data_IF_882006975820
#
_entry.id   IF_882006975820
#
_cell.length_a   1.000
_cell.length_b   1.000
_cell.length_c   1.000
_cell.angle_alpha   90.00
_cell.angle_beta   90.00
_cell.angle_gamma   90.00
#
_symmetry.space_group_name_H-M   'P 1'
#
loop_
_entity.id
_entity.type
_entity.pdbx_description
1 polymer ?
#
# COMPACT_ATOMS: atom_id res chain seq x y z
N UNK A 1 -17.99 -0.42 -28.07
CA UNK A 1 -16.66 0.31 -26.84
C UNK A 1 -16.72 -0.42 -25.80
N UNK A 2 -15.45 -1.00 -24.96
CA UNK A 2 -15.24 -1.02 -24.08
C UNK A 2 -15.30 -0.30 -22.92
N UNK A 3 -15.81 -0.96 -21.57
CA UNK A 3 -15.68 -0.11 -20.41
C UNK A 3 -14.42 0.05 -19.53
N UNK A 4 -14.56 0.69 -18.89
CA UNK A 4 -13.33 0.73 -18.35
C UNK A 4 -12.75 0.21 -17.15
N UNK A 5 -13.95 -0.88 -16.50
CA UNK A 5 -13.40 -2.17 -15.84
C UNK A 5 -13.19 -3.24 -17.01
N UNK A 6 -12.77 -3.02 -18.10
CA UNK A 6 -12.33 -4.35 -19.07
C UNK A 6 -10.81 -4.60 -18.31
N UNK A 7 -10.31 -5.88 -18.09
CA UNK A 7 -9.05 -6.24 -17.45
C UNK A 7 -8.26 -6.29 -18.05
N UNK A 8 -7.30 -5.23 -17.44
CA UNK A 8 -5.98 -5.30 -18.34
C UNK A 8 -4.68 -5.82 -17.21
N UNK A 9 -3.59 -6.61 -18.55
CA UNK A 9 -2.61 -7.03 -17.55
C UNK A 9 -1.36 -6.64 -18.36
N UNK A 10 -0.32 -5.91 -17.06
CA UNK A 10 0.80 -5.31 -17.27
C UNK A 10 2.06 -5.14 -16.59
N UNK A 11 2.91 -5.36 -17.22
CA UNK A 11 4.57 -5.73 -16.61
C UNK A 11 4.98 -4.20 -16.15
N UNK A 12 5.39 -3.89 -14.92
CA UNK A 12 5.90 -2.74 -14.05
C UNK A 12 7.18 -2.89 -13.67
N UNK A 13 8.40 -2.05 -13.86
CA UNK A 13 9.78 -1.80 -13.48
C UNK A 13 9.71 -0.78 -12.43
N UNK A 14 10.13 -0.43 -11.27
CA UNK A 14 10.26 0.58 -10.38
C UNK A 14 11.46 0.22 -9.94
N UNK A 15 12.11 1.25 -9.45
CA UNK A 15 13.38 1.52 -8.86
C UNK A 15 12.76 1.82 -7.21
N UNK A 16 13.77 0.98 -6.48
CA UNK A 16 13.14 1.35 -5.04
C UNK A 16 12.68 2.86 -4.16
N UNK A 17 13.15 3.76 -5.18
CA UNK A 17 12.62 5.23 -5.20
C UNK A 17 11.40 5.55 -5.41
N UNK A 18 11.39 4.77 -6.70
CA UNK A 18 9.83 5.11 -7.17
C UNK A 18 8.57 4.39 -6.55
N UNK A 19 9.44 3.22 -6.29
CA UNK A 19 8.28 2.50 -5.45
C UNK A 19 7.81 2.90 -3.75
N UNK A 20 8.76 3.59 -3.54
CA UNK A 20 8.81 4.23 -2.02
C UNK A 20 7.97 5.74 -2.01
N UNK A 21 8.03 6.45 -3.62
CA UNK A 21 6.56 7.46 -3.75
C UNK A 21 6.20 7.05 -4.24
N UNK A 22 5.49 6.14 -4.70
CA UNK A 22 4.31 5.05 -5.28
C UNK A 22 3.61 4.97 -3.85
N UNK A 23 4.08 4.40 -2.99
CA UNK A 23 3.61 4.15 -1.83
C UNK A 23 2.63 4.94 -1.08
N UNK A 24 3.56 6.05 -1.03
CA UNK A 24 3.48 7.09 0.04
C UNK A 24 2.40 8.09 -0.74
N UNK A 25 2.08 7.72 -2.08
CA UNK A 25 0.74 8.62 -2.68
C UNK A 25 -0.38 7.83 -2.60
N UNK A 26 0.05 6.65 -2.87
CA UNK A 26 -1.37 5.24 -3.27
C UNK A 26 -1.95 4.50 -2.11
N UNK A 27 -0.87 4.11 -1.49
CA UNK A 27 -1.57 3.60 -0.20
C UNK A 27 -2.56 4.74 0.79
N UNK A 28 -2.57 6.14 0.19
CA UNK A 28 -3.21 6.84 1.04
C UNK A 28 -4.85 6.51 0.91
N UNK A 29 -5.98 7.08 2.15
CA UNK A 29 -6.92 6.33 2.06
C UNK A 29 -7.77 7.46 1.14
N UNK A 30 -7.01 8.95 0.10
CA UNK A 30 -7.61 9.40 -0.40
C UNK A 30 -7.80 9.10 -2.08
N UNK A 31 -6.08 8.08 -1.89
CA UNK A 31 -6.33 6.94 -3.33
C UNK A 31 -7.59 6.78 -3.84
N UNK A 32 -8.02 6.51 -5.02
CA UNK A 32 -8.94 5.32 -5.29
C UNK A 32 -8.43 4.01 -4.94
N UNK A 33 -9.53 3.35 -4.37
CA UNK A 33 -9.64 2.14 -3.82
C UNK A 33 -9.20 0.84 -3.95
N UNK A 34 -8.80 1.16 -5.36
CA UNK A 34 -8.54 -0.15 -6.84
C UNK A 34 -7.17 0.02 -6.47
N UNK A 35 -6.56 1.31 -7.16
CA UNK A 35 -5.18 1.11 -7.00
C UNK A 35 -4.98 1.15 -5.51
N UNK A 36 -5.33 1.42 -4.05
CA UNK A 36 -5.34 1.68 -3.17
C UNK A 36 -4.86 0.44 -2.51
N UNK A 37 -5.91 -0.49 -3.09
CA UNK A 37 -5.47 -1.88 -2.35
C UNK A 37 -4.22 -2.58 -3.41
N UNK A 38 -3.98 -2.23 -4.68
CA UNK A 38 -2.93 -2.77 -5.31
C UNK A 38 -1.65 -2.76 -4.97
N UNK A 39 -1.43 -1.01 -4.57
CA UNK A 39 -0.46 -0.48 -3.48
C UNK A 39 -0.16 -1.01 -2.04
N UNK A 40 -1.24 -1.40 -1.62
CA UNK A 40 -1.20 -2.08 -0.38
C UNK A 40 -0.56 -3.52 -0.25
N UNK A 41 -0.77 -4.24 -1.14
CA UNK A 41 -0.61 -6.02 -1.48
C UNK A 41 1.02 -5.64 -1.90
N UNK A 42 1.27 -4.58 -3.11
CA UNK A 42 2.81 -4.49 -3.93
C UNK A 42 3.51 -4.52 -2.37
N UNK A 43 3.13 -3.11 -1.37
CA UNK A 43 4.38 -2.63 -0.39
C UNK A 43 3.95 -4.14 1.12
N UNK A 44 3.56 -4.95 0.83
CA UNK A 44 3.29 -6.08 1.79
C UNK A 44 4.61 -7.22 1.06
N UNK A 45 3.99 -6.87 -0.46
CA UNK A 45 5.54 -8.14 -1.43
C UNK A 45 6.38 -7.81 -1.08
N UNK A 46 7.01 -6.29 -1.25
CA UNK A 46 8.10 -5.66 -1.06
C UNK A 46 8.88 -5.68 0.47
N UNK A 47 7.92 -5.77 1.98
CA UNK A 47 8.52 -5.69 2.91
C UNK A 47 8.69 -7.05 3.88
N UNK A 48 8.04 -8.25 2.69
CA UNK A 48 8.35 -9.53 2.66
C UNK A 48 9.89 -9.50 2.03
N UNK A 49 10.37 -9.53 0.83
CA UNK A 49 11.59 -9.45 0.23
C UNK A 49 12.67 -9.05 0.39
N UNK A 50 12.46 -7.55 0.77
CA UNK A 50 13.38 -6.47 1.25
C UNK A 50 12.90 -5.63 2.39
N UNK A 51 12.81 -6.36 3.42
CA UNK A 51 12.42 -5.57 4.75
C UNK A 51 13.25 -4.33 5.60
N UNK A 52 14.63 -4.96 5.24
CA UNK A 52 15.74 -3.16 5.46
C UNK A 52 15.45 -2.18 4.69
N UNK A 53 14.76 -1.96 3.65
CA UNK A 53 14.01 -0.93 2.56
C UNK A 53 12.78 -0.41 3.00
N UNK A 54 11.37 -1.43 3.17
CA UNK A 54 10.17 -1.30 3.11
C UNK A 54 9.48 -1.17 4.39
N UNK A 55 10.28 -1.29 5.33
CA UNK A 55 9.83 -1.69 6.72
C UNK A 55 9.32 0.02 7.27
N UNK A 56 10.09 0.96 6.52
CA UNK A 56 9.46 2.06 6.93
C UNK A 56 8.69 2.70 6.31
N UNK A 57 7.89 2.19 4.51
CA UNK A 57 7.17 2.84 3.60
C UNK A 57 6.19 2.54 3.84
N UNK A 58 5.21 3.41 3.74
CA UNK A 58 4.14 3.54 3.53
C UNK A 58 3.09 4.52 3.28
N UNK A 59 1.78 5.05 3.45
CA UNK A 59 1.26 6.35 2.92
C UNK A 59 2.12 7.79 4.51
N UNK A 60 2.22 8.87 3.41
CA UNK A 60 2.64 10.24 4.62
C UNK A 60 2.67 9.63 5.66
N UNK A 61 0.76 9.76 5.93
CA UNK A 61 0.91 10.03 6.96
C UNK A 61 1.05 8.81 8.54
N UNK A 62 1.87 7.73 8.02
CA UNK A 62 2.58 6.54 8.53
C UNK A 62 3.81 7.46 9.47
N UNK A 63 4.74 8.03 8.87
CA UNK A 63 6.10 8.84 9.35
C UNK A 63 5.72 9.59 10.34
N UNK A 64 4.24 10.25 9.83
CA UNK A 64 3.75 11.72 10.64
C UNK A 64 2.65 12.63 10.26
N UNK A 65 2.60 13.70 10.57
CA UNK A 65 1.66 14.00 10.30
C UNK A 65 1.16 14.00 8.62
N UNK A 66 0.00 14.17 8.64
CA UNK A 66 -0.36 13.85 6.89
C UNK A 66 0.06 15.69 6.34
N UNK A 67 0.30 14.96 5.23
CA UNK A 67 0.88 16.22 4.34
C UNK A 67 -0.59 17.16 3.77
N UNK A 68 -1.55 16.52 3.42
CA UNK A 68 -2.77 16.92 3.04
C UNK A 68 -3.08 18.37 3.86
N UNK A 69 -2.98 18.25 5.33
CA UNK A 69 -3.49 19.03 6.10
C UNK A 69 -4.78 19.17 6.17
N UNK A 70 -5.82 20.16 5.43
CA UNK A 70 -7.15 20.43 5.68
C UNK A 70 -7.58 19.53 4.96
N UNK A 71 -7.36 18.86 3.98
CA UNK A 71 -7.98 17.71 3.04
C UNK A 71 -7.11 16.32 3.80
N UNK A 72 -6.96 16.23 5.11
CA UNK A 72 -7.06 15.19 5.50
C UNK A 72 -8.03 14.32 5.78
N UNK A 73 -7.69 12.54 5.57
CA UNK A 73 -8.58 11.93 5.99
C UNK A 73 -9.26 11.67 7.37
N UNK A 74 -8.29 12.13 8.17
CA UNK A 74 -8.78 11.79 9.53
C UNK A 74 -8.58 10.40 10.15
N UNK A 75 -8.22 9.53 9.67
CA UNK A 75 -8.06 8.01 9.90
C UNK A 75 -6.47 7.53 9.83
N UNK A 76 -5.30 8.75 10.31
CA UNK A 76 -4.10 8.75 10.32
C UNK A 76 -3.99 6.98 11.67
N UNK A 77 -4.81 7.15 12.50
CA UNK A 77 -4.32 5.73 13.23
C UNK A 77 -4.82 4.70 12.82
N UNK A 78 -5.88 4.31 12.30
CA UNK A 78 -6.29 3.04 11.58
C UNK A 78 -5.15 2.60 10.23
N UNK A 79 -5.00 3.83 9.54
CA UNK A 79 -3.60 3.46 8.82
C UNK A 79 -2.37 3.04 9.10
N UNK A 80 -1.71 3.69 10.52
CA UNK A 80 -0.89 3.06 11.50
C UNK A 80 -1.03 1.66 11.83
N UNK A 81 -2.17 1.04 12.30
CA UNK A 81 -3.06 -0.17 12.53
C UNK A 81 -2.57 -1.10 11.40
N UNK A 82 -3.44 -0.71 10.04
CA UNK A 82 -3.29 -1.01 8.92
C UNK A 82 -1.92 -1.68 8.83
N UNK A 83 -0.79 -1.09 8.80
CA UNK A 83 0.77 -0.73 8.68
C UNK A 83 1.21 -2.00 9.42
N UNK A 84 1.12 -2.08 10.80
CA UNK A 84 1.35 -3.09 11.27
C UNK A 84 1.25 -4.10 11.73
N UNK A 85 -0.15 -4.62 11.16
CA UNK A 85 -0.74 -5.57 10.54
C UNK A 85 0.24 -6.15 9.35
N UNK A 86 0.60 -5.27 8.79
CA UNK A 86 0.96 -6.00 7.06
C UNK A 86 2.47 -6.24 7.44
N UNK A 87 3.44 -5.37 8.19
CA UNK A 87 4.43 -5.76 8.65
C UNK A 87 4.41 -7.19 9.45
N UNK A 88 4.05 -7.14 10.45
CA UNK A 88 3.43 -8.92 10.92
C UNK A 88 3.35 -10.00 10.03
N UNK A 89 2.21 -10.10 9.03
CA UNK A 89 1.76 -10.87 8.09
C UNK A 89 3.16 -10.91 7.05
N UNK A 90 3.97 -10.00 6.94
CA UNK A 90 4.87 -10.01 5.49
C UNK A 90 6.22 -10.88 6.37
N UNK A 91 6.36 -10.58 7.94
CA UNK A 91 7.52 -11.05 8.74
C UNK A 91 6.71 -12.73 8.81
N UNK A 92 6.02 -12.94 9.19
CA UNK A 92 5.24 -14.25 9.14
C UNK A 92 5.73 -15.28 7.65
N UNK A 93 6.63 -14.54 6.77
CA UNK A 93 6.50 -15.40 5.77
C UNK A 93 5.21 -15.68 5.04
N UNK A 94 4.41 -14.91 4.95
CA UNK A 94 2.79 -15.05 4.39
C UNK A 94 3.10 -15.38 3.15
N UNK A 95 2.38 -16.06 1.66
CA UNK A 95 2.58 -15.93 0.27
C UNK A 95 1.81 -14.46 -0.09
N UNK A 96 2.41 -14.73 -1.01
CA UNK A 96 1.56 -13.41 -2.20
C UNK A 96 0.17 -13.35 -1.98
N UNK A 97 -0.56 -14.93 -1.82
CA UNK A 97 -1.97 -14.71 -2.21
C UNK A 97 -2.34 -13.74 -0.76
N UNK A 98 -2.03 -14.32 0.14
CA UNK A 98 -2.17 -14.07 1.35
C UNK A 98 -2.17 -12.40 1.86
N UNK A 99 -1.29 -11.66 1.34
CA UNK A 99 -0.75 -10.32 1.36
C UNK A 99 -1.79 -9.69 0.34
N UNK A 100 -2.24 -10.30 -0.60
CA UNK A 100 -3.22 -9.85 -1.60
C UNK A 100 -4.35 -9.85 -0.93
N UNK A 101 -5.05 -10.92 -0.68
CA UNK A 101 -6.31 -11.31 0.23
C UNK A 101 -6.41 -10.11 1.45
N UNK A 102 -5.24 -10.03 2.42
CA UNK A 102 -5.37 -8.49 3.38
C UNK A 102 -5.58 -7.33 2.37
N UNK A 103 -4.85 -7.02 1.62
CA UNK A 103 -5.10 -5.69 1.28
C UNK A 103 -6.54 -5.05 0.32
N UNK A 104 -7.02 -6.33 -0.07
CA UNK A 104 -8.45 -6.24 -0.80
C UNK A 104 -9.35 -6.00 0.40
N UNK A 105 -9.19 -7.27 1.35
CA UNK A 105 -10.26 -6.58 2.33
C UNK A 105 -10.12 -5.68 3.49
N UNK A 106 -8.85 -5.10 3.78
CA UNK A 106 -8.68 -4.02 5.05
C UNK A 106 -7.90 -2.91 4.32
N UNK A 107 -8.60 -2.63 2.31
CA UNK A 107 -7.60 -1.63 2.16
C UNK A 107 -8.66 -0.21 0.90
N UNK A 108 -9.79 -1.50 0.99
CA UNK A 108 -11.10 -0.70 0.35
C UNK A 108 -12.00 0.33 0.85
#
# INVERSE_FOLDING_TARGET
MLPNAAETRMVFTMNARELMHFFNLRCCNRAQWEIRALAWAMLGMCMHEAPSLFSICGPSCASGACPEGKMSCGKAGEVRERLEKLKELAASGASDAEISRFARENCI
#
